data_IF_879704587218
#
_entry.id   IF_879704587218
#
_cell.length_a   1.000
_cell.length_b   1.000
_cell.length_c   1.000
_cell.angle_alpha   90.00
_cell.angle_beta   90.00
_cell.angle_gamma   90.00
#
_symmetry.space_group_name_H-M   'P 1'
#
loop_
_entity.id
_entity.type
_entity.pdbx_description
1 polymer ?
#
# COMPACT_ATOMS: atom_id res chain seq x y z
N UNK A 1 -12.01 12.62 -14.06
CA UNK A 1 -10.39 11.99 -13.62
C UNK A 1 -9.01 12.65 -13.15
N UNK A 2 -8.63 13.33 -13.63
CA UNK A 2 -7.23 14.16 -13.11
C UNK A 2 -7.61 14.91 -11.74
N UNK A 3 -8.69 15.12 -11.28
CA UNK A 3 -9.26 16.43 -10.19
C UNK A 3 -9.09 14.93 -8.66
N UNK A 4 -9.37 13.69 -9.12
CA UNK A 4 -9.58 13.17 -8.08
C UNK A 4 -7.84 12.33 -7.82
N UNK A 5 -7.44 12.16 -8.12
CA UNK A 5 -5.87 11.99 -8.30
C UNK A 5 -5.11 13.65 -7.92
N UNK A 6 -5.64 14.30 -8.13
CA UNK A 6 -4.56 15.66 -7.10
C UNK A 6 -5.09 15.68 -5.72
N UNK A 7 -6.76 14.94 -5.64
CA UNK A 7 -7.42 15.20 -4.21
C UNK A 7 -6.45 14.06 -3.48
N UNK A 8 -6.20 13.20 -3.79
CA UNK A 8 -6.14 11.67 -3.28
C UNK A 8 -4.31 12.24 -3.05
N UNK A 9 -3.29 12.69 -3.59
CA UNK A 9 -2.15 13.49 -3.38
C UNK A 9 -2.18 14.23 -2.68
N UNK A 10 -3.01 15.27 -2.73
CA UNK A 10 -3.12 16.65 -1.83
C UNK A 10 -3.40 16.10 -0.17
N UNK A 11 -4.39 14.89 0.15
CA UNK A 11 -4.61 14.91 1.17
C UNK A 11 -3.90 13.46 1.95
N UNK A 12 -3.06 13.33 0.87
CA UNK A 12 -1.99 12.03 1.57
C UNK A 12 -0.24 13.60 2.17
N UNK A 13 -0.43 14.38 1.59
CA UNK A 13 0.68 15.22 1.84
C UNK A 13 0.05 16.61 3.08
N UNK A 14 -0.94 16.16 2.96
CA UNK A 14 -1.74 17.19 4.34
C UNK A 14 -1.75 15.53 5.50
N UNK A 15 -2.01 14.39 5.58
CA UNK A 15 -2.11 13.73 6.08
C UNK A 15 -0.51 13.60 6.98
N UNK A 16 0.37 13.53 6.19
CA UNK A 16 1.76 13.34 6.23
C UNK A 16 2.52 14.59 7.40
N UNK A 17 1.95 15.84 6.85
CA UNK A 17 1.92 17.22 7.59
C UNK A 17 1.34 16.81 9.24
N UNK A 18 0.14 16.65 8.94
CA UNK A 18 -0.95 16.47 10.43
C UNK A 18 -0.49 15.55 11.11
N UNK A 19 -1.16 15.70 12.80
CA UNK A 19 -0.73 15.18 13.52
C UNK A 19 -1.62 13.62 13.50
N UNK A 20 -1.66 13.19 12.20
CA UNK A 20 -2.22 11.99 11.98
C UNK A 20 -1.28 11.14 12.49
N UNK A 21 -2.07 9.58 12.90
CA UNK A 21 -0.93 8.39 13.63
C UNK A 21 -0.42 8.05 12.47
N UNK A 22 1.03 8.03 12.54
CA UNK A 22 2.11 7.08 12.35
C UNK A 22 1.71 5.95 11.84
N UNK A 23 0.76 5.52 12.34
CA UNK A 23 0.64 3.98 12.75
C UNK A 23 -0.74 3.67 11.28
N UNK A 24 -1.68 4.78 11.57
CA UNK A 24 -3.13 4.87 10.41
C UNK A 24 -2.05 4.88 8.95
N UNK A 25 -1.30 5.45 8.42
CA UNK A 25 -0.70 5.77 7.30
C UNK A 25 0.12 4.51 6.91
N UNK A 26 0.90 4.28 7.49
CA UNK A 26 2.04 2.74 7.48
C UNK A 26 1.27 1.21 7.48
N UNK A 27 0.19 1.25 8.18
CA UNK A 27 -0.98 0.43 8.18
C UNK A 27 -1.78 0.82 6.80
N UNK A 28 -2.28 1.70 5.88
CA UNK A 28 -2.52 2.31 4.81
C UNK A 28 -1.56 1.35 3.91
N UNK A 29 -0.04 2.02 4.01
CA UNK A 29 0.46 1.55 2.70
C UNK A 29 0.51 0.34 2.81
N UNK A 30 1.00 -0.58 3.69
CA UNK A 30 1.11 -1.74 3.81
C UNK A 30 0.09 -2.78 3.28
N UNK A 31 -1.39 -2.36 3.54
CA UNK A 31 -2.71 -2.79 3.46
C UNK A 31 -2.96 -2.43 1.72
N UNK A 32 -2.90 -1.27 1.38
CA UNK A 32 -2.63 -0.80 -0.21
C UNK A 32 -1.41 -1.51 -0.96
N UNK A 33 -0.34 -1.75 -0.43
CA UNK A 33 0.60 -2.81 -1.38
C UNK A 33 -0.11 -3.77 -1.31
N UNK A 34 -0.49 -4.22 0.19
CA UNK A 34 -1.05 -6.05 -0.87
C UNK A 34 -2.20 -5.94 -1.63
N UNK A 35 -2.72 -4.95 -1.78
CA UNK A 35 -3.97 -5.00 -2.70
C UNK A 35 -3.41 -4.29 -4.47
N UNK A 36 -2.26 -3.71 -4.13
CA UNK A 36 -1.87 -4.07 -5.77
C UNK A 36 -1.07 -5.33 -6.02
N UNK A 37 -0.18 -6.03 -5.02
CA UNK A 37 0.55 -7.49 -5.07
C UNK A 37 -0.29 -8.57 -5.68
N UNK A 38 -1.13 -8.74 -4.92
CA UNK A 38 -2.24 -9.81 -5.77
C UNK A 38 -2.95 -9.52 -7.09
N UNK A 39 -2.42 -9.53 -8.16
CA UNK A 39 -3.45 -9.08 -9.15
C UNK A 39 -4.84 -10.29 -9.32
N UNK A 40 -6.14 -9.70 -8.94
CA UNK A 40 -7.68 -10.49 -9.68
C UNK A 40 -8.36 -11.49 -8.88
N UNK A 41 -7.65 -11.28 -7.46
CA UNK A 41 -8.85 -12.12 -6.46
C UNK A 41 -9.94 -11.43 -5.82
N UNK A 42 -10.60 -11.24 -6.72
CA UNK A 42 -12.02 -10.91 -5.98
C UNK A 42 -11.77 -11.33 -4.16
N UNK A 43 -11.81 -12.27 -3.83
CA UNK A 43 -11.57 -12.76 -2.38
C UNK A 43 -10.77 -12.20 -1.79
N UNK A 44 -9.38 -11.86 -2.23
CA UNK A 44 -8.36 -10.90 -1.51
C UNK A 44 -9.01 -9.58 -1.36
N UNK A 45 -9.52 -9.24 -2.81
CA UNK A 45 -9.78 -7.59 -2.11
C UNK A 45 -10.95 -7.46 -1.39
N UNK A 46 -12.28 -8.48 -1.12
CA UNK A 46 -12.76 -8.26 -0.64
C UNK A 46 -12.40 -8.61 1.06
N UNK A 47 -11.39 -9.54 1.64
CA UNK A 47 -10.85 -9.28 2.61
C UNK A 47 -9.90 -8.38 3.10
N UNK A 48 -9.10 -7.50 2.02
CA UNK A 48 -8.63 -6.31 2.31
C UNK A 48 -9.38 -5.10 2.75
N UNK A 49 -10.62 -4.88 1.63
CA UNK A 49 -11.66 -4.08 2.37
C UNK A 49 -12.28 -3.97 3.75
N UNK A 50 -12.20 -5.53 3.73
CA UNK A 50 -13.05 -5.57 5.30
C UNK A 50 -11.73 -5.22 6.41
N UNK A 51 -10.72 -5.80 5.96
CA UNK A 51 -9.37 -4.99 7.11
C UNK A 51 -9.34 -3.41 6.77
N UNK A 52 -9.31 -2.62 6.22
CA UNK A 52 -9.51 -1.18 5.87
C UNK A 52 -10.69 -1.02 6.63
N UNK A 53 -11.64 -1.62 6.86
CA UNK A 53 -13.08 -1.04 7.42
C UNK A 53 -12.58 -1.47 9.22
N UNK A 54 -12.14 -2.49 9.58
CA UNK A 54 -11.56 -2.64 10.65
C UNK A 54 -10.23 -1.56 11.08
N UNK A 55 -9.04 -1.69 10.69
CA UNK A 55 -8.21 -1.06 10.84
C UNK A 55 -8.45 0.68 10.33
N UNK A 56 -8.00 1.57 11.51
CA UNK A 56 -8.37 3.14 11.15
C UNK A 56 -7.22 3.25 10.43
N UNK A 57 -7.34 3.31 8.72
CA UNK A 57 -6.09 3.66 8.15
C UNK A 57 -6.28 5.15 7.14
N UNK A 58 -5.47 5.59 6.75
CA UNK A 58 -5.58 6.76 5.85
C UNK A 58 -5.64 6.66 4.60
N UNK A 59 -6.83 6.23 3.76
CA UNK A 59 -7.14 5.75 2.35
C UNK A 59 -6.51 6.62 1.73
N UNK A 60 -5.57 7.86 1.40
CA UNK A 60 -4.68 8.15 0.53
C UNK A 60 -3.30 7.09 0.58
N UNK A 61 -3.48 6.83 2.10
CA UNK A 61 -2.00 6.14 2.30
C UNK A 61 -2.23 4.38 1.51
N UNK A 62 -3.08 3.93 1.64
CA UNK A 62 -3.64 2.49 1.19
C UNK A 62 -3.66 3.00 -0.48
N UNK A 63 -4.05 4.14 -1.05
CA UNK A 63 -4.22 4.39 -2.76
C UNK A 63 -2.65 4.24 -3.17
N UNK A 64 -1.57 4.56 -2.24
CA UNK A 64 -0.49 4.96 -2.28
C UNK A 64 0.40 3.76 -2.34
N UNK A 65 -0.30 3.22 -1.22
CA UNK A 65 0.68 1.48 -1.06
C UNK A 65 0.26 0.77 -2.67
N UNK A 66 -0.92 0.47 -2.85
CA UNK A 66 -1.47 0.18 -4.28
C UNK A 66 -0.50 0.44 -5.28
N UNK A 67 -0.52 1.78 -5.89
CA UNK A 67 -0.06 1.89 -6.83
C UNK A 67 1.65 1.56 -6.76
N UNK A 68 2.14 1.57 -5.51
CA UNK A 68 3.55 1.20 -5.18
C UNK A 68 3.30 -0.67 -5.49
N UNK A 69 2.66 -1.23 -4.86
CA UNK A 69 2.27 -2.58 -4.86
C UNK A 69 2.24 -3.32 -6.52
N UNK A 70 1.44 -2.10 -7.20
CA UNK A 70 1.45 -2.72 -8.46
C UNK A 70 2.76 -2.41 -9.19
N UNK A 71 3.19 -1.60 -9.27
CA UNK A 71 4.61 -1.47 -9.87
C UNK A 71 5.26 -2.47 -9.58
N UNK A 72 5.85 -2.58 -8.46
CA UNK A 72 6.76 -3.44 -8.11
C UNK A 72 6.54 -5.27 -8.19
N UNK A 73 4.98 -5.46 -8.46
CA UNK A 73 4.17 -6.74 -8.42
C UNK A 73 5.12 -7.08 -9.94
N UNK A 74 5.00 -6.30 -10.89
CA UNK A 74 5.53 -6.98 -12.04
C UNK A 74 6.91 -7.60 -12.47
N UNK A 75 7.62 -6.91 -11.76
CA UNK A 75 8.92 -7.38 -11.53
C UNK A 75 9.05 -8.53 -10.45
N UNK A 76 7.97 -8.29 -9.42
CA UNK A 76 8.44 -9.68 -7.88
C UNK A 76 7.53 -11.00 -8.68
N UNK A 77 6.79 -10.64 -9.94
CA UNK A 77 5.58 -11.91 -10.58
C UNK A 77 6.65 -12.98 -10.72
N UNK A 78 8.00 -13.76 -10.95
CA UNK A 78 8.98 -14.52 -11.61
C UNK A 78 9.32 -15.03 -10.48
N UNK A 79 9.50 -14.19 -9.40
CA UNK A 79 10.13 -14.81 -7.63
C UNK A 79 9.09 -15.16 -7.68
N UNK A 80 8.33 -14.74 -7.13
CA UNK A 80 6.65 -15.38 -6.56
C UNK A 80 5.99 -16.49 -7.62
N UNK A 81 6.44 -16.65 -8.42
CA UNK A 81 5.89 -17.81 -9.48
C UNK A 81 6.82 -19.08 -8.77
N UNK A 82 8.20 -19.06 -8.72
CA UNK A 82 8.56 -19.80 -8.35
C UNK A 82 8.75 -20.34 -6.87
N UNK A 83 8.57 -19.51 -6.23
CA UNK A 83 8.65 -19.50 -4.70
C UNK A 83 7.24 -20.61 -4.56
N UNK A 84 5.89 -19.81 -5.23
CA UNK A 84 4.90 -20.82 -4.75
C UNK A 84 5.13 -22.22 -5.60
N UNK A 85 5.54 -22.50 -6.78
CA UNK A 85 5.63 -23.62 -7.76
C UNK A 85 6.22 -24.68 -6.53
N UNK A 86 7.36 -24.06 -5.73
CA UNK A 86 8.44 -24.66 -4.62
C UNK A 86 7.41 -25.29 -3.44
N UNK A 87 6.65 -24.24 -3.19
CA UNK A 87 5.60 -24.74 -2.04
C UNK A 87 4.67 -25.73 -2.08
N UNK A 88 3.93 -25.36 -3.70
CA UNK A 88 2.73 -26.61 -4.23
C UNK A 88 3.35 -27.67 -4.91
N UNK A 89 4.71 -28.32 -5.07
CA UNK A 89 5.28 -29.14 -5.44
C UNK A 89 6.18 -30.03 -4.49
N UNK A 90 6.78 -29.33 -3.36
CA UNK A 90 6.89 -29.70 -2.25
C UNK A 90 6.39 -31.32 -1.96
N UNK A 91 7.21 -32.69 -1.70
CA UNK A 91 6.27 -33.66 -1.36
C UNK A 91 5.55 -33.67 0.17
N UNK A 92 6.66 -33.34 0.81
CA UNK A 92 5.93 -33.12 2.25
C UNK A 92 4.95 -31.67 2.45
N UNK A 93 4.63 -31.15 1.73
CA UNK A 93 3.45 -30.52 2.01
C UNK A 93 2.21 -30.78 1.01
N UNK A 94 2.39 -31.63 0.26
CA UNK A 94 1.10 -32.48 -0.04
C UNK A 94 -0.08 -32.56 0.99
N UNK A 95 0.32 -33.25 2.12
CA UNK A 95 -0.74 -33.72 2.84
C UNK A 95 -1.32 -32.59 3.63
N UNK A 96 -0.41 -31.22 3.46
CA UNK A 96 -1.21 -30.15 4.35
C UNK A 96 -1.98 -29.22 3.06
N UNK A 97 -1.21 -29.03 1.91
CA UNK A 97 -2.22 -28.40 0.54
C UNK A 97 -3.53 -29.28 0.64
N UNK A 98 -3.58 -30.61 0.49
CA UNK A 98 -4.64 -31.46 0.42
C UNK A 98 -5.47 -31.22 1.55
N UNK A 99 -5.16 -30.92 2.59
CA UNK A 99 -6.09 -30.57 3.78
C UNK A 99 -6.72 -28.97 3.50
N UNK A 100 -6.02 -28.53 3.31
CA UNK A 100 -6.27 -26.91 3.15
C UNK A 100 -7.04 -26.53 1.61
N UNK A 101 -6.87 -27.30 0.85
CA UNK A 101 -8.16 -26.89 -0.77
C UNK A 101 -9.65 -28.08 -0.14
N UNK A 102 -9.77 -28.95 1.01
CA UNK A 102 -10.63 -29.29 1.42
C UNK A 102 -11.73 -28.54 2.26
N UNK A 103 -10.78 -27.60 2.89
CA UNK A 103 -11.58 -26.56 3.80
C UNK A 103 -12.47 -25.49 2.48
N UNK A 104 -13.97 -25.07 3.28
CA UNK A 104 -14.91 -23.98 2.31
C UNK A 104 -14.02 -22.96 1.82
N UNK A 105 -13.38 -21.80 2.32
CA UNK A 105 -12.99 -21.13 2.36
C UNK A 105 -11.28 -21.08 1.42
N UNK A 106 -10.58 -21.65 2.00
CA UNK A 106 -9.23 -21.80 1.45
C UNK A 106 -9.36 -22.01 0.25
N UNK A 107 -10.20 -22.41 -1.03
CA UNK A 107 -9.97 -22.27 -2.29
C UNK A 107 -10.32 -21.14 -2.85
N UNK A 108 -10.94 -20.15 -2.29
CA UNK A 108 -11.51 -18.85 -2.90
C UNK A 108 -10.19 -17.98 -3.18
N UNK A 109 -9.53 -17.83 -2.23
CA UNK A 109 -7.77 -17.35 -1.72
C UNK A 109 -7.19 -17.72 -3.29
N UNK A 110 -7.48 -18.96 -4.20
CA UNK A 110 -6.79 -19.36 -5.22
C UNK A 110 -5.58 -19.28 -5.09
N UNK A 111 -5.21 -19.98 -3.53
CA UNK A 111 -3.76 -21.02 -3.12
C UNK A 111 -2.94 -21.73 -4.06
N UNK A 112 -3.93 -22.55 -5.00
CA UNK A 112 -3.58 -23.21 -5.75
C UNK A 112 -2.64 -22.85 -7.01
N UNK A 113 -2.79 -21.37 -7.41
CA UNK A 113 -2.17 -20.83 -8.14
C UNK A 113 -0.65 -20.27 -7.31
N UNK A 114 0.56 -20.60 -8.19
CA UNK A 114 1.83 -20.44 -7.33
C UNK A 114 2.16 -19.22 -7.69
N UNK A 115 1.85 -17.93 -8.52
CA UNK A 115 1.86 -16.65 -8.47
C UNK A 115 1.01 -16.03 -7.02
N UNK A 116 -0.22 -16.28 -6.95
CA UNK A 116 -0.66 -15.59 -5.67
C UNK A 116 -0.19 -16.13 -4.71
N UNK A 117 0.19 -17.53 -4.50
CA UNK A 117 0.48 -18.02 -3.49
C UNK A 117 2.07 -17.14 -3.09
N UNK A 118 2.99 -17.35 -3.80
CA UNK A 118 4.18 -16.70 -3.94
C UNK A 118 3.86 -14.95 -3.39
N UNK A 119 2.97 -14.48 -3.66
CA UNK A 119 2.86 -13.13 -3.17
C UNK A 119 2.28 -13.18 -1.91
N UNK A 120 1.39 -14.09 -2.01
CA UNK A 120 1.02 -14.23 0.08
C UNK A 120 1.87 -14.38 0.53
N UNK A 121 2.71 -15.28 0.47
CA UNK A 121 4.00 -15.97 1.20
C UNK A 121 5.12 -14.08 1.13
N UNK A 122 5.46 -13.35 -0.05
CA UNK A 122 5.94 -12.41 0.22
C UNK A 122 5.17 -11.70 0.44
N UNK A 123 4.16 -11.02 0.76
CA UNK A 123 3.32 -10.10 1.67
C UNK A 123 3.32 -10.59 3.09
N UNK A 124 3.11 -11.78 3.40
CA UNK A 124 3.47 -11.78 4.93
C UNK A 124 4.59 -11.60 5.55
N UNK A 125 5.74 -12.50 4.67
CA UNK A 125 6.84 -12.41 4.86
C UNK A 125 7.14 -10.26 5.01
N UNK A 126 7.34 -9.65 4.24
CA UNK A 126 7.54 -8.17 3.76
C UNK A 126 6.91 -7.55 4.50
N UNK A 127 5.20 -7.75 5.24
CA UNK A 127 4.97 -6.93 5.83
C UNK A 127 5.30 -6.17 7.11
N UNK A 128 5.63 -6.55 7.83
CA UNK A 128 6.38 -6.43 9.22
C UNK A 128 7.78 -5.54 8.85
N UNK A 129 8.75 -5.82 7.81
CA UNK A 129 9.56 -4.87 7.46
C UNK A 129 9.20 -3.23 6.59
N UNK A 130 8.10 -3.86 6.15
CA UNK A 130 7.10 -2.53 4.91
C UNK A 130 6.70 -1.56 5.97
N UNK A 131 6.08 -1.94 7.01
CA UNK A 131 4.96 -1.60 8.19
C UNK A 131 6.43 -0.69 8.74
N UNK A 132 7.46 -1.04 9.54
CA UNK A 132 8.22 -0.59 10.35
C UNK A 132 9.22 0.42 9.40
N UNK A 133 9.78 0.38 7.97
CA UNK A 133 10.25 1.17 7.30
C UNK A 133 9.36 2.27 6.75
N UNK A 134 8.19 1.98 6.32
CA UNK A 134 7.01 3.12 6.36
C UNK A 134 7.00 4.35 7.58
N UNK A 135 6.76 3.58 8.27
CA UNK A 135 6.61 4.45 9.95
C UNK A 135 8.07 5.42 9.71
N UNK A 136 9.01 4.65 9.62
CA UNK A 136 10.13 5.66 9.78
C UNK A 136 10.26 6.42 8.32
N UNK A 137 10.10 5.96 7.11
CA UNK A 137 10.28 7.14 6.51
C UNK A 137 9.15 7.95 6.52
N UNK A 138 7.84 8.05 7.37
CA UNK A 138 7.35 9.22 7.41
C UNK A 138 7.43 10.22 8.82
N UNK A 139 8.36 9.15 9.52
CA UNK A 139 8.96 10.38 10.66
C UNK A 139 10.23 11.32 10.22
N UNK A 140 11.07 10.64 9.40
CA UNK A 140 11.65 11.12 8.53
C UNK A 140 11.31 12.44 8.33
N UNK A 141 10.56 12.19 7.19
CA UNK A 141 9.47 13.47 6.09
C UNK A 141 9.27 14.31 6.94
N UNK A 142 8.45 13.98 8.33
CA UNK A 142 7.77 15.03 9.13
C UNK A 142 9.55 15.70 9.78
N UNK A 143 10.19 15.08 10.12
CA UNK A 143 11.36 15.67 11.57
C UNK A 143 12.20 16.49 10.22
N UNK A 144 12.67 15.48 9.30
CA UNK A 144 13.96 16.37 8.54
C UNK A 144 13.24 16.54 7.27
N UNK A 145 12.69 16.74 6.83
CA UNK A 145 12.61 17.02 5.07
C UNK A 145 11.20 18.04 4.91
N UNK A 146 10.40 17.80 5.43
CA UNK A 146 9.40 18.88 5.82
C UNK A 146 9.77 20.43 6.18
N UNK A 147 10.34 20.44 7.14
CA UNK A 147 10.65 21.79 7.89
C UNK A 147 12.05 22.23 6.45
N UNK A 148 12.45 21.76 6.19
CA UNK A 148 13.44 21.89 4.96
C UNK A 148 12.99 22.61 3.50
N UNK A 149 11.77 21.45 3.24
CA UNK A 149 10.57 22.16 2.02
C UNK A 149 10.27 23.67 2.26
N UNK A 150 9.72 23.73 3.85
CA UNK A 150 9.04 24.89 4.18
C UNK A 150 9.87 26.40 4.07
N UNK A 151 10.99 26.13 4.37
CA UNK A 151 12.17 27.15 4.93
C UNK A 151 13.03 27.28 3.15
N UNK A 152 12.63 26.74 2.34
CA UNK A 152 13.53 26.91 0.63
C UNK A 152 12.82 28.11 0.18
N UNK A 153 13.30 28.71 -0.15
CA UNK A 153 13.34 29.81 -0.97
C UNK A 153 12.29 29.31 -2.59
N UNK A 154 12.45 28.39 -2.85
CA UNK A 154 11.27 27.83 -4.33
C UNK A 154 10.20 27.97 -3.62
N UNK A 155 10.14 27.27 -2.11
CA UNK A 155 8.50 26.88 -2.21
C UNK A 155 8.06 28.29 -1.83
N UNK A 156 8.77 29.20 -1.35
CA UNK A 156 8.24 30.68 -0.73
C UNK A 156 7.90 31.22 -2.34
N UNK A 157 9.19 31.55 -3.46
CA UNK A 157 8.57 31.76 -4.45
C UNK A 157 7.28 30.86 -5.38
N UNK A 158 7.49 29.82 -5.39
CA UNK A 158 5.99 28.74 -5.53
C UNK A 158 4.49 29.58 -5.18
N UNK A 159 5.07 29.89 -3.87
CA UNK A 159 3.45 30.09 -3.23
C UNK A 159 3.11 31.26 -3.19
N UNK A 160 4.05 31.99 -4.26
CA UNK A 160 3.40 33.77 -4.32
C UNK A 160 3.05 33.27 -5.85
N UNK A 161 3.87 32.47 -6.83
CA UNK A 161 3.18 32.16 -8.11
C UNK A 161 1.57 32.28 -8.73
N UNK A 162 0.94 32.50 -9.56
CA UNK A 162 -0.05 32.83 -9.68
C UNK A 162 -0.87 31.17 -9.73
N UNK A 163 -0.22 30.17 -9.98
CA UNK A 163 0.00 28.85 -10.29
C UNK A 163 -0.36 28.18 -8.72
N UNK A 164 1.07 28.85 -7.79
CA UNK A 164 0.87 28.65 -6.38
C UNK A 164 -0.45 29.36 -5.53
N UNK A 165 -1.33 30.14 -5.68
CA UNK A 165 -2.66 30.59 -5.51
C UNK A 165 -3.92 30.27 -5.64
N UNK A 166 -3.55 29.46 -7.29
CA UNK A 166 -4.48 28.74 -7.35
C UNK A 166 -4.76 27.42 -6.88
N UNK A 167 -3.30 26.45 -6.95
CA UNK A 167 -3.08 25.37 -5.88
C UNK A 167 -3.52 24.90 -4.56
N UNK A 168 -3.04 26.45 -4.42
CA UNK A 168 -3.42 26.20 -2.35
C UNK A 168 -5.51 27.40 -2.01
N UNK A 169 -5.86 27.72 -3.16
CA UNK A 169 -7.12 27.86 -3.15
C UNK A 169 -8.14 26.16 -3.51
N UNK A 170 -7.33 25.67 -4.35
CA UNK A 170 -7.71 24.36 -4.11
C UNK A 170 -7.69 23.60 -3.06
N UNK A 171 -6.86 24.02 -2.84
CA UNK A 171 -6.54 22.86 -1.02
C UNK A 171 -7.64 23.11 -0.32
N UNK A 172 -7.84 24.45 0.21
CA UNK A 172 -8.82 25.11 1.06
C UNK A 172 -10.08 24.80 0.44
N UNK A 173 -10.55 24.78 -0.48
CA UNK A 173 -11.99 24.04 -0.99
C UNK A 173 -12.16 22.31 -0.79
N UNK A 174 -10.93 21.65 -0.47
CA UNK A 174 -10.97 20.31 0.16
C UNK A 174 -10.70 19.91 1.09
N UNK A 175 -10.69 20.60 1.88
CA UNK A 175 -11.26 20.82 3.57
C UNK A 175 -12.26 20.91 3.89
#
# INVERSE_FOLDING_TARGET
>A
MTWLFLKLINTLIASLKSKESLNSIATGIVLGSFCGLIPSNFTAYALIIFLFCIFRITVSAGFFGFIFGSLFSFIIIPLTHHLGLFLLTHDSLNSFWTTLMNMPFFPLLSLNNSVVLGQYCLFFCLSIPLFKGSKKGILYLRESVYPKIENSSWLKAFKLSKFGKWAFRLWSLAT
#
